data_IF_117436548964
#
_entry.id   IF_117436548964
#
_cell.length_a   1.000
_cell.length_b   1.000
_cell.length_c   1.000
_cell.angle_alpha   90.00
_cell.angle_beta   90.00
_cell.angle_gamma   90.00
#
_symmetry.space_group_name_H-M   'P 1'
#
loop_
_entity.id
_entity.type
_entity.pdbx_description
1 polymer ?
#
# COMPACT_ATOMS: atom_id res chain seq x y z
N UNK A 1 5.98 11.70 -8.18
CA UNK A 1 4.57 10.93 -8.44
C UNK A 1 4.60 9.92 -8.81
N UNK A 2 3.94 8.72 -8.52
CA UNK A 2 4.17 7.20 -8.42
C UNK A 2 2.39 6.76 -8.78
N UNK A 3 2.34 6.05 -9.89
CA UNK A 3 1.05 5.11 -10.00
C UNK A 3 1.14 3.49 -9.56
N UNK A 4 0.53 3.71 -8.25
CA UNK A 4 0.25 2.15 -7.75
C UNK A 4 -0.02 0.99 -8.97
N UNK A 5 -0.80 1.43 -9.79
CA UNK A 5 -1.34 0.44 -10.89
C UNK A 5 -0.30 -0.41 -12.01
N UNK A 6 0.87 0.71 -12.00
CA UNK A 6 1.69 -0.23 -12.62
C UNK A 6 2.68 -1.26 -12.06
N UNK A 7 2.49 -1.70 -10.78
CA UNK A 7 2.86 -2.67 -10.16
C UNK A 7 1.71 -3.80 -10.60
N UNK A 8 2.00 -4.92 -10.96
CA UNK A 8 1.21 -5.89 -11.07
C UNK A 8 0.74 -6.79 -10.10
N UNK A 9 -0.43 -6.62 -9.39
CA UNK A 9 -0.80 -7.73 -8.34
C UNK A 9 -1.07 -8.93 -8.51
N UNK A 10 -0.27 -9.95 -7.90
CA UNK A 10 -0.49 -11.22 -8.07
C UNK A 10 -1.38 -11.44 -6.70
N UNK A 11 -2.32 -10.67 -6.78
CA UNK A 11 -3.66 -11.11 -6.16
C UNK A 11 -5.28 -10.62 -6.13
N UNK A 12 -5.90 -11.32 -5.11
CA UNK A 12 -7.24 -11.11 -6.34
C UNK A 12 -8.04 -9.74 -6.24
N UNK A 13 -7.27 -8.39 -5.93
CA UNK A 13 -7.77 -7.55 -5.53
C UNK A 13 -7.11 -6.23 -6.66
N UNK A 14 -6.33 -6.75 -8.01
CA UNK A 14 -5.49 -6.08 -9.00
C UNK A 14 -4.86 -5.00 -7.84
N UNK A 15 -4.30 -5.20 -6.91
CA UNK A 15 -3.60 -3.52 -6.24
C UNK A 15 -3.28 -4.07 -5.64
N UNK A 16 -1.47 -3.95 -5.39
CA UNK A 16 -0.73 -4.64 -5.37
C UNK A 16 -0.79 -4.93 -3.49
N UNK A 17 -1.24 -3.69 -3.12
CA UNK A 17 -0.66 -3.29 -1.65
C UNK A 17 -2.64 -3.32 -1.01
N UNK A 18 -3.39 -3.94 -1.45
CA UNK A 18 -4.84 -4.21 -0.98
C UNK A 18 -4.92 -6.10 -1.26
N UNK A 19 -5.41 -6.13 0.22
CA UNK A 19 -5.79 -7.73 0.39
C UNK A 19 -7.10 -7.55 0.86
N UNK A 20 -7.81 -9.07 0.47
CA UNK A 20 -9.23 -9.34 0.80
C UNK A 20 -8.94 -10.11 1.86
N UNK A 21 -9.20 -10.00 3.07
CA UNK A 21 -9.40 -11.26 4.11
C UNK A 21 -10.91 -11.23 4.70
N UNK A 22 -11.00 -12.39 4.82
CA UNK A 22 -12.50 -12.78 5.47
C UNK A 22 -13.90 -11.71 4.77
N UNK A 23 -13.60 -11.20 4.06
CA UNK A 23 -14.56 -10.28 3.18
C UNK A 23 -14.61 -9.11 2.91
N UNK A 24 -13.11 -8.51 3.78
CA UNK A 24 -12.65 -6.59 3.96
C UNK A 24 -11.47 -6.67 3.56
N UNK A 25 -11.38 -5.26 3.03
CA UNK A 25 -10.27 -5.08 2.27
C UNK A 25 -8.97 -4.25 3.27
N UNK A 26 -7.84 -4.71 3.38
CA UNK A 26 -6.46 -4.40 4.17
C UNK A 26 -5.42 -3.83 3.19
N UNK A 27 -4.99 -2.91 3.35
CA UNK A 27 -3.54 -2.62 3.57
C UNK A 27 -2.57 -3.23 3.64
N UNK A 28 -1.99 -4.02 3.03
CA UNK A 28 -0.59 -4.89 3.63
C UNK A 28 0.20 -5.06 2.74
N UNK A 29 1.44 -4.44 3.45
CA UNK A 29 2.55 -4.33 2.57
C UNK A 29 3.83 -4.01 3.93
N UNK A 30 5.28 -4.59 2.89
CA UNK A 30 6.37 -4.39 3.89
C UNK A 30 7.36 -3.19 3.39
N UNK A 31 7.96 -2.86 4.34
CA UNK A 31 9.02 -1.60 3.73
C UNK A 31 9.99 -1.89 2.34
N UNK A 32 10.10 -2.68 2.20
CA UNK A 32 10.83 -3.25 0.27
C UNK A 32 9.68 -3.04 -0.16
N UNK A 33 8.49 -3.47 -0.41
CA UNK A 33 7.61 -2.93 -1.37
C UNK A 33 7.14 -1.89 -1.55
N UNK A 34 7.22 -1.11 -0.25
CA UNK A 34 7.16 0.68 -0.31
C UNK A 34 8.18 0.98 -1.41
N UNK A 35 9.34 0.52 -1.00
CA UNK A 35 10.70 1.12 -1.36
C UNK A 35 10.51 0.76 -3.25
N UNK A 36 10.01 -0.79 -3.40
CA UNK A 36 10.15 -1.17 -4.81
C UNK A 36 8.88 -0.24 -5.83
N UNK A 37 7.49 0.30 -5.11
CA UNK A 37 6.94 0.70 -5.51
C UNK A 37 6.97 2.20 -5.63
N UNK A 38 7.65 2.75 -5.14
CA UNK A 38 7.85 4.11 -4.69
C UNK A 38 9.48 4.50 -4.99
N UNK A 39 9.85 3.81 -5.41
CA UNK A 39 11.64 3.95 -5.39
C UNK A 39 12.66 4.55 -4.14
N UNK A 40 11.75 5.09 -2.79
CA UNK A 40 12.41 5.55 -1.66
C UNK A 40 12.23 4.89 -0.88
N UNK A 41 12.56 4.87 0.34
CA UNK A 41 12.60 4.16 1.46
C UNK A 41 11.53 5.01 2.49
N UNK A 42 10.93 4.07 3.03
CA UNK A 42 9.92 4.51 4.46
C UNK A 42 10.55 5.74 5.21
N UNK A 43 10.00 6.83 5.61
CA UNK A 43 10.56 7.82 6.34
C UNK A 43 10.90 6.88 7.69
N UNK A 44 11.77 7.88 8.57
CA UNK A 44 12.40 7.30 9.33
C UNK A 44 11.31 7.11 10.78
N UNK A 45 10.64 8.45 10.53
CA UNK A 45 8.79 8.55 11.44
C UNK A 45 7.93 7.69 11.47
N UNK A 46 7.97 6.79 10.24
CA UNK A 46 6.89 5.63 9.68
C UNK A 46 7.59 4.39 10.30
N UNK A 47 8.73 3.86 10.20
CA UNK A 47 9.28 2.75 10.41
C UNK A 47 8.24 2.25 11.61
N UNK A 48 8.29 2.89 12.90
CA UNK A 48 7.48 2.14 13.62
C UNK A 48 6.20 1.18 13.03
N UNK A 49 5.64 1.57 12.35
CA UNK A 49 4.30 1.21 11.77
C UNK A 49 4.63 -0.20 11.12
N UNK A 50 6.22 -0.63 10.88
CA UNK A 50 6.65 -1.59 10.43
C UNK A 50 6.92 -2.91 11.15
N UNK A 51 7.38 -2.29 12.60
CA UNK A 51 8.07 -3.50 13.67
C UNK A 51 7.10 -3.66 14.49
N UNK A 52 6.19 -5.17 14.06
CA UNK A 52 5.35 -5.61 15.19
C UNK A 52 5.94 -7.08 15.24
N UNK A 53 5.80 -7.95 16.57
CA UNK A 53 5.89 -8.67 17.00
C UNK A 53 6.33 -10.59 15.89
N UNK A 54 5.28 -9.97 15.16
CA UNK A 54 4.94 -10.98 14.22
C UNK A 54 5.79 -10.66 12.68
N UNK A 55 6.10 -9.32 12.48
CA UNK A 55 6.76 -9.34 11.19
C UNK A 55 7.36 -8.05 10.75
N UNK A 56 7.74 -7.89 9.47
CA UNK A 56 8.14 -6.26 8.76
C UNK A 56 6.92 -5.99 7.82
N UNK A 57 5.77 -6.65 8.07
CA UNK A 57 4.55 -6.34 7.51
C UNK A 57 3.84 -5.22 8.16
N UNK A 58 3.29 -4.11 7.60
CA UNK A 58 1.98 -3.06 8.16
C UNK A 58 0.73 -3.64 7.82
N UNK A 59 -0.01 -4.19 8.35
CA UNK A 59 -1.24 -4.56 7.90
C UNK A 59 -2.60 -3.20 8.56
N UNK A 60 -3.34 -2.80 7.60
CA UNK A 60 -4.44 -1.34 8.19
C UNK A 60 -5.78 -2.18 8.68
N UNK A 61 -6.54 -1.85 9.22
CA UNK A 61 -7.29 -1.26 9.49
C UNK A 61 -8.44 -2.41 8.53
N UNK A 62 -9.30 -2.38 8.70
CA UNK A 62 -11.01 -2.98 7.21
C UNK A 62 -11.38 -1.92 6.67
N UNK A 63 -11.63 -2.34 5.68
CA UNK A 63 -12.26 -1.54 4.12
C UNK A 63 -12.99 -2.26 4.31
N UNK A 64 -14.62 -1.49 4.10
CA UNK A 64 -15.68 -2.18 3.43
C UNK A 64 -15.75 -2.50 1.88
N UNK A 65 -15.58 -1.56 0.72
CA UNK A 65 -15.26 -1.39 -0.38
C UNK A 65 -13.80 -1.53 -1.01
N UNK A 66 -13.29 -1.76 -2.31
CA UNK A 66 -12.50 -1.61 -2.89
C UNK A 66 -11.50 -0.09 -2.70
N UNK A 67 -12.86 0.42 -3.26
CA UNK A 67 -12.61 2.19 -3.43
C UNK A 67 -11.99 2.75 -2.59
N UNK A 68 -12.69 2.67 -1.12
CA UNK A 68 -12.13 2.85 0.34
C UNK A 68 -10.58 2.60 0.38
N UNK A 69 -10.18 1.05 -0.13
CA UNK A 69 -9.49 0.75 0.50
C UNK A 69 -8.08 1.28 -0.30
N UNK A 70 -8.59 1.53 -1.75
CA UNK A 70 -7.08 1.94 -3.08
C UNK A 70 -7.30 3.93 -2.56
N UNK A 71 -8.09 4.53 -1.85
CA UNK A 71 -8.12 5.47 -1.32
C UNK A 71 -6.75 5.68 -0.43
N UNK A 72 -7.48 4.68 0.43
CA UNK A 72 -6.05 4.60 1.98
C UNK A 72 -5.07 3.91 1.53
N UNK A 73 -4.76 3.45 0.54
CA UNK A 73 -3.34 3.03 -0.06
C UNK A 73 -2.51 4.01 -0.42
N UNK A 74 -3.07 4.98 -1.18
CA UNK A 74 -3.08 6.11 -2.26
C UNK A 74 -2.47 7.32 -0.70
N UNK A 75 -3.08 7.75 0.23
CA UNK A 75 -2.87 8.53 1.17
C UNK A 75 -1.83 7.36 2.01
N UNK A 76 -1.63 6.56 2.45
CA UNK A 76 -0.68 5.88 3.01
C UNK A 76 0.88 5.74 2.86
N UNK A 77 0.84 5.15 1.78
CA UNK A 77 1.73 5.31 0.30
C UNK A 77 2.97 6.92 0.18
N UNK A 78 1.80 7.80 -0.06
CA UNK A 78 2.04 8.84 0.47
C UNK A 78 2.56 9.70 1.38
N UNK A 79 1.94 9.11 2.79
CA UNK A 79 2.13 9.77 4.05
C UNK A 79 4.16 9.24 4.31
N UNK A 80 3.81 7.58 4.18
CA UNK A 80 5.42 7.39 4.58
C UNK A 80 6.11 6.86 3.79
N UNK A 81 6.33 7.45 2.25
CA UNK A 81 7.55 7.89 1.64
C UNK A 81 7.41 9.08 1.22
N UNK A 82 6.69 10.10 1.67
CA UNK A 82 6.90 11.42 0.93
C UNK A 82 6.74 11.49 -0.36
N UNK A 83 6.07 10.97 -1.36
CA UNK A 83 5.63 11.02 -2.73
C UNK A 83 4.53 11.08 -2.84
N UNK A 84 4.12 12.12 -3.76
CA UNK A 84 2.90 11.94 -4.21
C UNK A 84 2.83 10.56 -4.99
N UNK A 85 1.65 9.51 -4.48
CA UNK A 85 0.92 8.36 -5.24
C UNK A 85 -0.28 8.70 -5.74
N UNK A 86 -0.70 7.72 -6.72
CA UNK A 86 -1.88 7.41 -7.66
C UNK A 86 -2.28 6.54 -7.58
N UNK A 87 -3.73 5.97 -7.98
CA UNK A 87 -3.71 5.19 -8.66
C UNK A 87 -4.67 5.21 -9.68
N UNK A 88 -4.20 5.00 -11.32
CA UNK A 88 -4.52 5.44 -12.38
C UNK A 88 -4.09 3.98 -13.29
N UNK A 89 -4.98 3.09 -13.85
CA UNK A 89 -5.02 1.75 -14.50
C UNK A 89 -4.66 2.24 -15.89
N UNK A 90 -5.22 3.26 -16.43
CA UNK A 90 -5.21 3.54 -17.87
C UNK A 90 -4.13 4.78 -18.31
N UNK A 91 -3.13 5.01 -17.35
CA UNK A 91 -2.38 5.91 -17.56
C UNK A 91 -1.04 5.27 -17.88
N UNK A 92 -0.81 5.22 -19.31
CA UNK A 92 0.19 4.88 -20.47
C UNK A 92 1.50 5.12 -19.91
#
# INVERSE_FOLDING_TARGET
MTNLARVKANNTTSVHTLQKIKGFYHVHCNIFQIKRVTGVDVKPEYMSLFTHENGTAYLSKPYLTVEEGKEAAIKFYSLVSGIAVFWDPDAL
#
